data_IF_642568668941
#
_entry.id   IF_642568668941
#
_cell.length_a   1.000
_cell.length_b   1.000
_cell.length_c   1.000
_cell.angle_alpha   90.00
_cell.angle_beta   90.00
_cell.angle_gamma   90.00
#
_symmetry.space_group_name_H-M   'P 1'
#
loop_
_entity.id
_entity.type
_entity.pdbx_description
1 polymer ?
#
# COMPACT_ATOMS: atom_id res chain seq x y z
N UNK A 1 -0.01 -14.61 17.03
CA UNK A 1 0.78 -15.16 15.52
C UNK A 1 1.03 -13.77 14.51
N UNK A 2 1.63 -13.94 13.77
CA UNK A 2 1.88 -13.21 12.68
C UNK A 2 1.34 -14.28 11.12
N UNK A 3 0.84 -14.08 10.51
CA UNK A 3 0.38 -14.64 9.33
C UNK A 3 0.17 -13.63 8.18
N UNK A 4 1.58 -13.89 7.56
CA UNK A 4 1.53 -13.78 5.89
C UNK A 4 0.17 -13.73 4.59
N UNK A 5 -0.38 -12.98 4.40
CA UNK A 5 -1.20 -13.15 3.22
C UNK A 5 -1.12 -12.95 2.12
N UNK A 6 -0.73 -13.85 0.86
CA UNK A 6 -0.84 -13.13 -0.59
C UNK A 6 -2.19 -13.74 -1.22
N UNK A 7 -2.46 -12.47 -2.27
CA UNK A 7 -3.38 -12.67 -2.58
C UNK A 7 -3.82 -11.24 -3.17
N UNK A 8 -5.18 -10.94 -3.06
CA UNK A 8 -5.91 -9.71 -3.43
C UNK A 8 -6.83 -9.03 -2.63
N UNK A 9 -7.03 -7.63 -2.50
CA UNK A 9 -7.60 -7.22 -1.77
C UNK A 9 -8.12 -5.67 -2.40
N UNK A 10 -9.70 -6.14 -2.52
CA UNK A 10 -10.05 -5.21 -3.16
C UNK A 10 -11.56 -4.27 -2.24
N UNK A 11 -11.68 -3.16 -2.36
CA UNK A 11 -12.95 -2.72 -2.47
C UNK A 11 -14.11 -2.40 -2.88
N UNK A 12 -15.10 -2.57 -2.62
CA UNK A 12 -16.06 -2.35 -3.97
C UNK A 12 -17.15 -1.81 -3.33
N UNK A 13 -17.70 -0.68 -4.04
CA UNK A 13 -19.38 -0.86 -3.24
C UNK A 13 -19.40 -0.31 -1.93
N UNK A 14 -18.39 -0.05 -1.05
CA UNK A 14 -18.27 0.06 0.53
C UNK A 14 -18.10 -1.03 0.89
N UNK A 15 -17.85 -2.44 0.22
CA UNK A 15 -17.62 -3.86 0.44
C UNK A 15 -16.12 -4.24 0.80
N UNK A 16 -15.22 -4.68 1.29
CA UNK A 16 -14.30 -5.42 1.28
C UNK A 16 -13.86 -6.83 0.52
N UNK A 17 -13.66 -7.18 -0.28
CA UNK A 17 -13.19 -8.29 -0.44
C UNK A 17 -11.97 -8.95 -0.70
N UNK A 18 -11.63 -10.15 0.59
CA UNK A 18 -10.02 -10.45 0.06
C UNK A 18 -9.75 -12.08 -0.38
N UNK A 19 -9.68 -11.99 -1.13
CA UNK A 19 -8.89 -13.01 -1.91
C UNK A 19 -7.97 -14.01 -1.56
N UNK A 20 -7.61 -14.87 -1.32
CA UNK A 20 -6.71 -15.22 -0.80
C UNK A 20 -6.10 -16.56 -1.82
N UNK A 21 -4.87 -16.54 -1.77
CA UNK A 21 -4.22 -17.17 -3.01
C UNK A 21 -3.21 -18.10 -1.96
N UNK A 22 -2.37 -17.77 -0.63
CA UNK A 22 -1.49 -18.08 0.13
C UNK A 22 -1.73 -17.68 1.65
N UNK A 23 -1.49 -18.23 2.46
CA UNK A 23 -1.56 -18.28 3.67
C UNK A 23 -0.27 -19.01 4.70
N UNK A 24 0.72 -18.07 5.61
CA UNK A 24 1.62 -19.05 6.01
C UNK A 24 1.89 -17.97 7.24
N UNK A 25 1.51 -19.06 8.35
CA UNK A 25 2.57 -18.71 9.56
C UNK A 25 3.46 -18.51 9.77
N UNK A 26 3.89 -16.96 9.97
CA UNK A 26 4.97 -16.82 10.18
C UNK A 26 5.78 -16.85 11.53
N UNK A 27 6.41 -18.22 11.37
CA UNK A 27 7.03 -19.13 12.54
C UNK A 27 7.83 -17.83 13.07
N UNK A 28 8.51 -18.16 14.67
CA UNK A 28 9.33 -17.19 15.53
C UNK A 28 10.27 -18.04 16.23
N UNK A 29 10.51 -19.43 16.08
CA UNK A 29 11.48 -20.43 16.63
C UNK A 29 13.04 -20.00 16.72
N UNK A 30 13.55 -19.40 15.71
CA UNK A 30 14.64 -19.26 15.36
C UNK A 30 15.52 -17.81 15.26
N UNK A 31 14.34 -16.58 14.61
CA UNK A 31 15.06 -15.17 14.55
C UNK A 31 15.59 -14.15 15.95
N UNK A 32 16.68 -14.32 15.16
CA UNK A 32 17.18 -12.35 15.92
C UNK A 32 16.20 -11.74 14.91
N UNK A 33 15.16 -11.13 15.91
CA UNK A 33 13.94 -10.66 15.24
C UNK A 33 14.37 -9.58 14.26
N UNK A 34 13.36 -10.58 12.73
CA UNK A 34 13.16 -9.18 11.81
C UNK A 34 12.11 -8.56 12.20
N UNK A 35 10.83 -9.28 13.13
CA UNK A 35 9.58 -8.79 12.81
C UNK A 35 9.25 -8.43 14.54
N UNK A 36 9.76 -7.86 15.24
CA UNK A 36 9.57 -7.04 16.54
C UNK A 36 7.73 -7.07 16.50
N UNK A 37 6.99 -7.87 17.53
CA UNK A 37 6.06 -7.80 17.71
C UNK A 37 5.39 -6.17 18.25
N UNK A 38 5.73 -5.78 18.73
CA UNK A 38 5.76 -4.81 19.61
C UNK A 38 5.66 -3.81 18.31
N UNK A 39 6.14 -3.23 17.76
CA UNK A 39 6.26 -2.06 16.58
C UNK A 39 5.27 -3.05 15.38
N UNK A 40 4.44 -4.02 15.45
CA UNK A 40 3.01 -4.09 14.36
C UNK A 40 1.83 -3.42 15.23
N UNK A 41 1.08 -2.85 15.00
CA UNK A 41 0.21 -2.44 15.51
C UNK A 41 -0.72 -3.68 15.94
N UNK A 42 -1.92 -3.78 16.66
CA UNK A 42 -2.57 -5.02 16.88
C UNK A 42 -3.57 -4.31 15.83
N UNK A 43 -4.19 -5.30 15.02
CA UNK A 43 -5.18 -5.08 13.95
C UNK A 43 -5.03 -4.09 12.92
N UNK A 44 -4.27 -3.73 12.68
CA UNK A 44 -3.74 -3.08 11.33
C UNK A 44 -3.03 -4.04 9.76
N UNK A 45 -3.76 -3.99 9.01
CA UNK A 45 -2.99 -5.24 8.28
C UNK A 45 -1.63 -3.94 7.31
N UNK A 46 -0.24 -4.98 7.51
CA UNK A 46 0.02 -4.36 6.53
C UNK A 46 0.47 -4.46 5.41
N UNK A 47 0.37 -3.91 4.14
CA UNK A 47 -0.23 -4.50 2.63
C UNK A 47 1.16 -4.12 2.32
N UNK A 48 1.53 -4.53 0.81
CA UNK A 48 2.06 -4.46 -0.35
C UNK A 48 1.61 -4.19 -1.25
N UNK A 49 1.42 -3.03 -2.31
CA UNK A 49 0.98 -3.08 -3.66
C UNK A 49 1.85 -2.67 -4.41
N UNK A 50 1.01 -2.68 -5.91
CA UNK A 50 1.74 -1.51 -7.09
C UNK A 50 0.73 -0.57 -7.08
N UNK A 51 0.84 0.42 -7.94
CA UNK A 51 -0.04 1.48 -7.92
C UNK A 51 0.75 2.78 -8.73
N UNK A 52 -0.30 3.93 -9.41
CA UNK A 52 0.13 4.78 -10.22
C UNK A 52 -0.30 6.23 -9.19
N UNK A 53 0.66 7.23 -9.17
CA UNK A 53 0.37 8.47 -8.75
C UNK A 53 -0.40 9.17 -9.60
N UNK A 54 -1.59 9.44 -8.91
CA UNK A 54 -2.65 10.26 -9.38
C UNK A 54 -2.97 12.07 -9.24
N UNK A 55 -2.30 12.26 -7.31
CA UNK A 55 -2.30 13.23 -7.35
C UNK A 55 -0.93 14.06 -6.78
N UNK A 56 -0.48 14.88 -6.92
CA UNK A 56 0.60 15.59 -6.36
C UNK A 56 1.55 15.38 -4.96
N UNK A 57 2.10 15.32 -4.65
CA UNK A 57 2.59 15.43 -3.07
C UNK A 57 2.55 16.84 -2.39
N UNK A 58 1.88 16.39 -1.64
CA UNK A 58 1.51 17.98 -0.54
C UNK A 58 1.63 17.50 0.78
N UNK A 59 2.21 18.79 1.66
CA UNK A 59 2.64 18.92 2.94
C UNK A 59 1.24 19.66 3.79
N UNK A 60 1.06 18.33 5.10
CA UNK A 60 -0.04 19.03 5.79
C UNK A 60 0.65 19.08 6.83
N UNK A 61 0.95 19.88 7.89
CA UNK A 61 1.60 20.11 9.22
C UNK A 61 2.81 18.85 9.04
N UNK A 62 3.25 18.30 10.02
CA UNK A 62 4.17 17.14 10.20
C UNK A 62 3.85 16.06 9.35
N UNK A 63 3.22 16.12 8.14
CA UNK A 63 2.84 14.67 7.07
C UNK A 63 2.83 15.42 5.82
N UNK A 64 3.43 14.26 5.44
CA UNK A 64 3.48 14.30 3.46
C UNK A 64 2.25 13.43 3.38
N UNK A 65 1.55 13.82 2.41
CA UNK A 65 0.87 12.96 1.49
C UNK A 65 0.52 13.03 0.51
N UNK A 66 -0.03 12.00 -0.48
CA UNK A 66 -0.14 11.83 -2.23
C UNK A 66 -1.05 10.94 -2.36
N UNK A 67 -1.57 11.14 -3.49
CA UNK A 67 -2.98 10.45 -4.02
C UNK A 67 -2.15 9.34 -5.00
N UNK A 68 -2.57 8.18 -4.50
CA UNK A 68 -2.21 6.83 -5.86
C UNK A 68 -3.58 6.13 -6.15
N UNK A 69 -3.37 5.59 -7.24
CA UNK A 69 -4.68 4.62 -8.02
C UNK A 69 -4.13 3.44 -7.90
N UNK A 70 -4.72 2.16 -7.60
CA UNK A 70 -4.66 1.20 -7.91
C UNK A 70 -5.29 0.22 -8.93
N UNK A 71 -5.31 -0.68 -9.97
CA UNK A 71 -6.76 -1.08 -10.25
C UNK A 71 -6.41 -2.75 -10.39
N UNK A 72 -7.93 -2.50 -9.93
CA UNK A 72 -8.16 -4.26 -9.47
C UNK A 72 -9.24 -5.22 -10.34
N UNK A 73 -8.80 -6.51 -10.33
CA UNK A 73 -9.86 -7.28 -10.76
C UNK A 73 -10.84 -8.08 -9.65
N UNK A 74 -11.77 -7.62 -8.81
CA UNK A 74 -12.86 -8.84 -8.52
C UNK A 74 -13.33 -9.88 -8.39
N UNK A 75 -12.67 -11.24 -8.08
CA UNK A 75 -13.40 -12.24 -8.30
C UNK A 75 -14.65 -12.81 -7.79
N UNK A 76 -15.25 -12.13 -6.41
CA UNK A 76 -16.05 -12.12 -5.73
C UNK A 76 -17.16 -11.74 -6.78
N UNK A 77 -17.37 -10.73 -7.52
CA UNK A 77 -18.24 -9.86 -8.47
C UNK A 77 -18.07 -10.57 -9.87
N UNK A 78 -17.31 -10.56 -10.53
CA UNK A 78 -16.66 -9.99 -11.73
C UNK A 78 -16.01 -9.38 -12.27
N UNK A 79 -16.23 -8.06 -11.66
CA UNK A 79 -15.98 -6.85 -12.36
C UNK A 79 -14.47 -6.75 -12.16
N UNK A 80 -14.12 -6.31 -13.60
CA UNK A 80 -12.59 -6.15 -14.45
C UNK A 80 -11.47 -5.03 -13.93
N UNK A 81 -12.47 -3.72 -13.71
CA UNK A 81 -11.89 -2.57 -13.62
C UNK A 81 -12.31 -1.55 -12.73
N UNK A 82 -12.34 -2.60 -11.40
CA UNK A 82 -12.12 -1.41 -9.76
C UNK A 82 -11.30 -0.51 -9.44
N UNK A 83 -11.18 0.52 -9.13
CA UNK A 83 -10.36 1.62 -8.82
C UNK A 83 -10.59 2.24 -7.86
N UNK A 84 -9.09 2.13 -7.10
CA UNK A 84 -8.84 2.09 -5.59
C UNK A 84 -7.94 3.43 -5.62
N UNK A 85 -8.53 4.53 -5.58
CA UNK A 85 -8.23 6.08 -5.07
C UNK A 85 -7.28 5.21 -3.76
N UNK A 86 -5.86 5.69 -3.54
CA UNK A 86 -5.53 5.60 -2.04
C UNK A 86 -4.99 6.80 -1.66
N UNK A 87 -5.51 7.39 -0.34
CA UNK A 87 -4.43 8.83 0.49
C UNK A 87 -3.11 7.74 1.02
N UNK A 88 -1.84 8.17 0.27
CA UNK A 88 -0.55 7.45 1.22
C UNK A 88 -0.17 8.68 1.68
N UNK A 89 0.54 8.66 3.28
CA UNK A 89 1.35 9.54 3.61
C UNK A 89 2.36 8.73 4.81
N UNK A 90 2.87 9.68 5.01
CA UNK A 90 3.80 9.29 6.48
C UNK A 90 5.04 10.40 6.47
N UNK A 91 4.92 10.46 7.77
CA UNK A 91 5.77 11.99 8.82
C UNK A 91 7.11 12.52 8.12
N UNK A 92 7.21 13.81 7.69
CA UNK A 92 7.93 14.71 7.31
C UNK A 92 9.22 14.43 7.63
N UNK A 93 10.02 13.77 8.98
CA UNK A 93 10.76 13.32 9.39
C UNK A 93 11.73 11.90 9.18
N UNK A 94 11.06 10.86 8.14
CA UNK A 94 11.24 9.87 8.05
C UNK A 94 12.25 10.03 6.58
N UNK A 95 13.68 10.44 6.29
CA UNK A 95 14.68 10.73 5.82
C UNK A 95 14.24 9.03 4.48
N UNK A 96 14.04 8.29 5.12
CA UNK A 96 13.92 7.10 3.77
C UNK A 96 13.29 7.67 2.79
N UNK A 97 12.24 8.54 2.65
CA UNK A 97 11.53 9.29 1.46
C UNK A 97 12.05 10.17 1.38
N UNK A 98 13.11 10.64 1.30
CA UNK A 98 13.75 11.85 0.69
C UNK A 98 13.99 11.90 -1.23
N UNK A 99 13.91 10.58 -1.31
CA UNK A 99 14.12 10.65 -3.19
C UNK A 99 12.75 11.27 -3.75
N UNK A 100 11.69 11.09 -3.15
CA UNK A 100 10.27 11.24 -3.88
C UNK A 100 10.11 12.42 -3.58
N UNK A 101 10.52 13.36 -2.91
CA UNK A 101 9.89 14.98 -3.11
C UNK A 101 10.57 15.69 -3.71
N UNK A 102 11.66 14.97 -4.60
CA UNK A 102 12.20 15.50 -5.84
C UNK A 102 11.73 14.72 -7.30
N UNK A 103 10.97 13.77 -6.98
CA UNK A 103 11.09 12.79 -8.19
C UNK A 103 9.47 12.41 -8.60
N UNK A 104 8.89 12.60 -7.51
CA UNK A 104 7.44 11.79 -7.47
C UNK A 104 6.83 12.87 -8.44
N UNK A 105 5.89 12.20 -9.72
CA UNK A 105 5.09 12.75 -10.54
C UNK A 105 4.20 11.85 -10.87
N UNK A 106 2.94 12.92 -10.67
CA UNK A 106 1.53 11.78 -11.55
C UNK A 106 1.77 11.06 -12.85
N UNK A 107 1.44 9.67 -12.72
CA UNK A 107 1.74 8.76 -13.94
C UNK A 107 3.04 7.98 -13.33
N UNK A 108 3.56 7.94 -12.46
CA UNK A 108 4.59 7.19 -11.74
C UNK A 108 4.15 6.04 -11.34
N UNK A 109 4.85 4.62 -11.87
CA UNK A 109 3.72 3.30 -10.93
C UNK A 109 5.20 3.47 -9.62
N UNK A 110 4.37 2.98 -8.61
CA UNK A 110 5.13 2.34 -7.10
C UNK A 110 5.17 1.60 -6.54
N UNK A 111 5.41 0.94 -6.10
CA UNK A 111 5.61 0.07 -4.94
C UNK A 111 5.39 0.13 -3.73
N UNK A 112 3.81 0.07 -2.99
CA UNK A 112 4.12 0.77 -1.50
C UNK A 112 4.18 -0.57 -0.86
N UNK A 113 4.58 -0.60 0.61
CA UNK A 113 4.66 -0.90 1.89
C UNK A 113 3.95 -0.18 3.05
N UNK A 114 2.97 -0.62 3.28
CA UNK A 114 2.83 0.23 4.61
C UNK A 114 1.65 -0.48 5.04
N UNK A 115 0.77 0.58 6.08
CA UNK A 115 -0.15 -0.18 7.13
C UNK A 115 -1.57 0.67 6.83
N UNK A 116 -2.59 -0.46 6.72
CA UNK A 116 -3.98 0.38 5.70
C UNK A 116 -4.63 0.74 6.64
N UNK A 117 -5.24 1.74 6.73
CA UNK A 117 -5.98 2.72 7.49
C UNK A 117 -7.44 3.17 6.86
N UNK A 118 -8.27 2.21 7.13
CA UNK A 118 -9.77 2.39 6.49
C UNK A 118 -10.79 3.46 7.28
N UNK A 119 -10.70 4.83 7.05
CA UNK A 119 -11.62 5.44 7.76
C UNK A 119 -13.06 5.07 7.65
N UNK A 120 -13.54 5.20 6.84
CA UNK A 120 -14.70 5.17 6.05
C UNK A 120 -14.54 4.32 5.02
N UNK A 121 -15.90 3.64 4.26
CA UNK A 121 -15.62 2.71 3.60
C UNK A 121 -15.53 3.09 1.97
N UNK A 122 -15.55 4.30 1.87
CA UNK A 122 -14.64 5.20 0.77
C UNK A 122 -13.69 5.78 0.92
N UNK A 123 -13.11 5.85 1.88
CA UNK A 123 -11.79 6.69 2.11
C UNK A 123 -10.54 5.39 2.55
N UNK A 124 -9.34 4.74 1.67
CA UNK A 124 -8.60 4.37 1.72
C UNK A 124 -6.94 5.13 2.38
N UNK A 125 -6.62 4.61 3.47
CA UNK A 125 -5.57 5.52 3.55
C UNK A 125 -4.24 4.25 3.67
N UNK A 126 -2.78 4.32 3.47
CA UNK A 126 -1.86 3.59 3.95
C UNK A 126 -0.83 4.57 4.38
N UNK A 127 -0.84 4.51 5.23
CA UNK A 127 0.38 5.05 6.24
C UNK A 127 1.95 3.94 5.67
N UNK A 128 2.79 4.65 4.51
CA UNK A 128 4.05 4.08 4.25
C UNK A 128 5.26 3.71 5.64
N UNK A 129 4.93 2.66 5.43
CA UNK A 129 6.67 1.86 5.82
C UNK A 129 7.95 2.35 4.57
N UNK A 130 7.61 1.76 3.44
CA UNK A 130 8.25 1.69 2.15
C UNK A 130 7.45 2.83 0.61
N UNK A 131 8.50 2.99 0.15
CA UNK A 131 7.92 3.28 -1.40
C UNK A 131 9.24 3.12 -2.21
N UNK A 132 9.00 2.37 -3.15
CA UNK A 132 9.74 1.88 -4.73
C UNK A 132 9.19 2.59 -5.59
N UNK A 133 10.27 3.12 -6.88
CA UNK A 133 9.97 3.13 -7.92
C UNK A 133 9.95 2.07 -8.81
N UNK A 134 9.10 1.38 -9.66
CA UNK A 134 8.25 0.01 -10.41
C UNK A 134 9.31 0.92 -11.74
N UNK A 135 10.02 -0.05 -12.27
CA UNK A 135 10.74 0.20 -13.74
C UNK A 135 9.68 0.37 -14.53
N UNK A 136 9.10 1.09 -15.07
CA UNK A 136 8.78 1.49 -16.73
C UNK A 136 8.79 0.64 -17.44
N UNK A 137 8.74 -0.19 -17.91
CA UNK A 137 9.18 -1.07 -19.10
C UNK A 137 9.24 -0.02 -20.54
N UNK A 138 10.44 0.30 -21.26
CA UNK A 138 10.81 0.64 -22.04
C UNK A 138 9.85 -0.44 -23.23
N UNK A 139 8.79 -0.03 -23.65
CA UNK A 139 8.36 -0.72 -25.46
C UNK A 139 9.34 -0.70 -26.40
N UNK A 140 10.22 -1.02 -26.72
CA UNK A 140 10.88 -0.65 -28.16
C UNK A 140 9.73 -0.86 -29.11
N UNK A 141 9.35 0.22 -29.40
CA UNK A 141 8.28 -0.25 -30.49
C UNK A 141 9.06 -0.02 -32.22
#
# INVERSE_FOLDING_TARGET
DIVSITGKFVIENSEQYITIASATKVDKKDSSDEFNLELIPLNTPHLMFNTTVICDLNTMGETIHFGVETKEYNSCTGNRDIYMPITVFYPIQHTRFNHLRANLKIGKPLMISGFLHIIKSTTIMVEATDIDYLRQEINYN
#
